data_IF_235872532959
#
_entry.id   IF_235872532959
#
_cell.length_a   1.000
_cell.length_b   1.000
_cell.length_c   1.000
_cell.angle_alpha   90.00
_cell.angle_beta   90.00
_cell.angle_gamma   90.00
#
_symmetry.space_group_name_H-M   'P 1'
#
loop_
_entity.id
_entity.type
_entity.pdbx_description
1 polymer ?
#
# COMPACT_ATOMS: atom_id res chain seq x y z
N UNK A 1 6.92 21.44 -29.70
CA UNK A 1 6.45 19.92 -30.03
C UNK A 1 7.41 19.32 -29.43
N UNK A 2 7.27 18.53 -28.50
CA UNK A 2 8.54 17.22 -28.18
C UNK A 2 8.60 16.24 -28.99
N UNK A 3 9.69 16.27 -29.61
CA UNK A 3 9.59 14.92 -30.84
C UNK A 3 9.78 13.97 -30.19
N UNK A 4 8.63 13.08 -30.36
CA UNK A 4 8.96 11.44 -29.42
C UNK A 4 9.61 10.89 -30.23
N UNK A 5 10.78 10.20 -29.30
CA UNK A 5 10.99 9.33 -30.55
C UNK A 5 11.50 7.53 -29.72
N UNK A 6 10.86 7.12 -28.81
CA UNK A 6 11.27 6.32 -27.93
C UNK A 6 9.84 5.68 -27.57
N UNK A 7 9.62 4.40 -27.43
CA UNK A 7 8.57 4.07 -26.92
C UNK A 7 8.44 4.45 -25.53
N UNK A 8 7.25 3.55 -24.55
CA UNK A 8 7.37 3.80 -23.29
C UNK A 8 8.15 3.13 -22.49
N UNK A 9 8.33 1.55 -22.78
CA UNK A 9 9.29 0.85 -22.16
C UNK A 9 10.48 1.26 -22.43
N UNK A 10 11.09 1.53 -23.87
CA UNK A 10 12.18 2.21 -23.88
C UNK A 10 13.14 3.31 -23.46
N UNK A 11 11.86 4.28 -23.15
CA UNK A 11 12.11 5.03 -22.78
C UNK A 11 12.08 4.90 -20.78
N UNK A 12 11.65 4.08 -20.23
CA UNK A 12 11.65 3.81 -19.08
C UNK A 12 12.88 3.15 -18.77
N UNK A 13 12.83 2.05 -19.58
CA UNK A 13 14.62 1.31 -19.39
C UNK A 13 15.47 2.31 -19.55
N UNK A 14 15.94 3.00 -20.45
CA UNK A 14 17.05 4.13 -20.62
C UNK A 14 17.14 4.98 -19.35
N UNK A 15 15.75 5.56 -18.87
CA UNK A 15 15.90 6.39 -17.59
C UNK A 15 16.59 5.64 -16.20
N UNK A 16 16.16 4.00 -15.86
CA UNK A 16 16.14 3.34 -14.93
C UNK A 16 17.82 2.85 -15.73
N UNK A 17 18.12 3.17 -16.41
CA UNK A 17 19.80 2.33 -16.59
C UNK A 17 20.53 4.23 -16.84
N UNK A 18 19.93 5.22 -16.38
CA UNK A 18 20.81 6.42 -16.23
C UNK A 18 21.34 7.02 -17.82
N UNK A 19 20.58 6.55 -18.80
CA UNK A 19 21.09 6.65 -20.67
C UNK A 19 19.93 8.30 -20.63
N UNK A 20 20.60 8.97 -21.70
CA UNK A 20 19.76 9.83 -22.64
C UNK A 20 18.72 9.18 -22.79
N UNK A 21 17.21 9.96 -22.46
CA UNK A 21 15.97 10.05 -22.94
C UNK A 21 15.39 11.16 -23.93
N UNK A 22 14.33 10.85 -24.57
CA UNK A 22 13.65 11.78 -25.63
C UNK A 22 12.56 13.12 -24.93
N UNK A 23 12.40 11.81 -23.87
CA UNK A 23 11.47 13.15 -22.49
C UNK A 23 11.52 11.98 -20.90
N UNK A 24 11.49 13.05 -20.20
CA UNK A 24 11.48 12.17 -19.05
C UNK A 24 10.03 11.45 -19.18
N UNK A 25 9.93 10.08 -18.32
CA UNK A 25 8.86 9.27 -18.65
C UNK A 25 7.97 9.59 -17.30
N UNK A 26 6.86 10.17 -17.53
CA UNK A 26 5.96 10.69 -16.71
C UNK A 26 5.01 9.33 -15.79
N UNK A 27 4.63 9.14 -14.65
CA UNK A 27 4.41 8.15 -13.81
C UNK A 27 4.09 8.86 -12.60
N UNK A 28 2.69 9.03 -12.83
CA UNK A 28 2.19 10.16 -11.79
C UNK A 28 1.06 8.85 -10.44
N UNK A 29 1.32 8.63 -9.34
CA UNK A 29 0.58 8.24 -8.28
C UNK A 29 -0.86 9.11 -7.93
N UNK A 30 -1.92 8.72 -9.00
CA UNK A 30 -3.38 9.04 -8.85
C UNK A 30 -4.58 8.98 -8.17
N UNK A 31 -4.27 7.93 -7.21
CA UNK A 31 -5.07 7.01 -6.48
C UNK A 31 -6.41 8.23 -6.31
N UNK A 32 -6.88 8.68 -5.27
CA UNK A 32 -7.65 9.32 -4.92
C UNK A 32 -7.94 10.67 -6.02
N UNK A 33 -6.89 11.37 -6.34
CA UNK A 33 -7.31 12.35 -7.53
C UNK A 33 -7.94 11.61 -8.42
N UNK A 34 -7.60 10.67 -9.02
CA UNK A 34 -8.50 10.45 -10.37
C UNK A 34 -9.68 10.36 -9.74
N UNK A 35 -10.20 9.99 -8.70
CA UNK A 35 -11.67 9.69 -8.51
C UNK A 35 -12.29 11.07 -8.40
N UNK A 36 -11.73 12.33 -7.59
CA UNK A 36 -12.26 13.67 -7.69
C UNK A 36 -12.17 14.26 -8.69
N UNK A 37 -11.61 14.04 -9.72
CA UNK A 37 -11.33 14.74 -11.13
C UNK A 37 -12.83 14.61 -11.85
N UNK A 38 -12.89 12.91 -12.08
CA UNK A 38 -14.30 12.70 -12.42
C UNK A 38 -15.43 12.63 -12.03
N UNK A 39 -15.51 14.05 -10.76
CA UNK A 39 -16.88 14.13 -10.12
C UNK A 39 -17.18 12.53 -9.29
N UNK A 40 -16.57 11.40 -8.84
CA UNK A 40 -16.98 10.35 -8.26
C UNK A 40 -16.67 10.99 -6.78
N UNK A 41 -17.45 10.26 -5.73
CA UNK A 41 -16.86 10.10 -4.07
C UNK A 41 -15.62 8.77 -3.65
N UNK A 42 -15.28 9.46 -2.72
CA UNK A 42 -14.36 8.89 -2.04
C UNK A 42 -15.22 7.52 -1.88
N UNK A 43 -16.03 7.59 -1.37
CA UNK A 43 -16.99 6.44 -0.65
C UNK A 43 -17.87 5.46 -2.09
N UNK A 44 -17.53 6.45 -2.83
CA UNK A 44 -18.47 5.07 -4.10
C UNK A 44 -17.05 4.37 -4.28
N UNK A 45 -15.63 5.08 -4.87
CA UNK A 45 -14.52 4.33 -4.83
C UNK A 45 -14.31 2.93 -4.35
N UNK A 46 -14.46 2.73 -2.46
CA UNK A 46 -13.99 2.17 -1.62
C UNK A 46 -15.39 1.20 -1.62
N UNK A 47 -16.41 1.55 -2.32
CA UNK A 47 -18.02 0.61 -2.17
C UNK A 47 -17.50 -0.48 -3.15
N UNK A 48 -16.90 -0.25 -4.44
CA UNK A 48 -16.96 -0.93 -6.04
C UNK A 48 -15.65 -0.30 -6.52
N UNK A 49 -14.60 -1.56 -6.31
CA UNK A 49 -13.31 -1.15 -6.72
C UNK A 49 -13.02 -0.76 -8.62
N UNK A 50 -14.77 -1.35 -9.00
CA UNK A 50 -14.18 -0.62 -10.25
C UNK A 50 -14.28 0.62 -10.59
N UNK A 51 -15.40 1.45 -10.11
CA UNK A 51 -15.20 3.24 -9.78
C UNK A 51 -13.47 3.75 -9.98
N UNK A 52 -12.79 3.17 -8.90
CA UNK A 52 -11.19 3.78 -8.96
C UNK A 52 -10.59 3.44 -10.37
N UNK A 53 -10.61 2.16 -10.56
CA UNK A 53 -10.09 1.75 -11.83
C UNK A 53 -9.87 2.18 -13.04
N UNK A 54 -11.56 2.44 -13.44
CA UNK A 54 -11.98 3.39 -14.60
C UNK A 54 -11.52 5.09 -14.62
N UNK A 55 -11.63 5.21 -13.06
CA UNK A 55 -11.38 6.70 -13.07
C UNK A 55 -10.12 6.81 -13.66
N UNK A 56 -9.05 5.78 -12.78
CA UNK A 56 -7.59 5.57 -13.21
C UNK A 56 -7.22 5.42 -14.95
N UNK A 57 -8.01 4.93 -15.41
CA UNK A 57 -7.85 4.32 -17.02
C UNK A 57 -8.41 5.64 -17.69
N UNK A 58 -9.37 6.71 -17.58
CA UNK A 58 -9.82 7.85 -18.04
C UNK A 58 -8.58 8.60 -17.85
N UNK A 59 -8.55 8.66 -16.17
CA UNK A 59 -7.12 9.72 -16.16
C UNK A 59 -5.59 9.27 -17.17
N UNK A 60 -5.59 8.14 -17.17
CA UNK A 60 -4.60 7.70 -18.35
C UNK A 60 -4.61 7.87 -19.64
N UNK A 61 -5.43 7.93 -20.17
CA UNK A 61 -6.37 8.10 -21.73
C UNK A 61 -6.29 9.90 -21.72
N UNK A 62 -6.69 10.45 -20.77
CA UNK A 62 -6.78 11.63 -20.90
C UNK A 62 -5.46 12.59 -21.11
N UNK A 63 -4.89 12.12 -20.16
CA UNK A 63 -3.16 13.08 -19.78
C UNK A 63 -2.34 12.30 -20.56
N UNK A 64 -2.22 10.99 -21.08
CA UNK A 64 -1.29 10.80 -21.88
C UNK A 64 0.09 10.32 -20.84
N UNK A 65 -0.04 9.64 -19.84
CA UNK A 65 0.97 9.18 -19.03
C UNK A 65 1.32 8.00 -19.80
N UNK A 66 3.19 7.65 -19.19
CA UNK A 66 3.67 6.57 -20.02
C UNK A 66 3.40 5.28 -18.74
N UNK A 67 3.01 5.44 -17.99
CA UNK A 67 2.62 4.05 -16.91
C UNK A 67 1.70 4.71 -16.25
N UNK A 68 0.80 4.25 -15.33
CA UNK A 68 -0.84 3.92 -15.05
C UNK A 68 -0.29 3.48 -13.72
N UNK A 69 -0.98 4.24 -12.78
CA UNK A 69 -0.71 3.92 -11.09
C UNK A 69 -2.08 2.85 -11.02
N UNK A 70 -1.35 2.11 -9.93
CA UNK A 70 -1.81 0.56 -9.36
C UNK A 70 -3.65 0.64 -8.86
N UNK A 71 -4.32 0.24 -9.83
CA UNK A 71 -6.32 0.69 -9.35
C UNK A 71 -6.19 -0.15 -8.06
N UNK A 72 -5.81 -0.99 -7.38
CA UNK A 72 -6.11 -1.18 -6.04
C UNK A 72 -6.20 -0.87 -4.68
N UNK A 73 -5.71 0.33 -4.71
CA UNK A 73 -5.91 1.13 -3.66
C UNK A 73 -6.90 1.07 -3.19
N UNK A 74 -7.93 0.89 -3.22
CA UNK A 74 -9.23 1.33 -2.94
C UNK A 74 -9.93 -0.33 -2.35
N UNK A 75 -9.46 -0.68 -1.37
CA UNK A 75 -9.67 -2.07 -1.10
C UNK A 75 -10.46 -2.09 -0.07
N UNK A 76 -11.70 -1.85 0.56
CA UNK A 76 -12.83 -1.96 1.83
C UNK A 76 -12.21 -3.44 1.94
N UNK A 77 -12.53 -4.87 1.12
CA UNK A 77 -12.07 -6.12 1.65
C UNK A 77 -10.39 -6.32 2.88
N UNK A 78 -9.56 -5.32 2.61
CA UNK A 78 -8.83 -5.96 3.86
C UNK A 78 -8.62 -5.18 5.06
N UNK A 79 -10.28 -5.19 5.99
CA UNK A 79 -9.90 -4.60 7.16
C UNK A 79 -8.52 -4.88 7.74
N UNK A 80 -7.58 -4.01 8.14
CA UNK A 80 -6.78 -4.18 9.19
C UNK A 80 -5.18 -4.60 8.10
N UNK A 81 -5.06 -4.55 7.09
CA UNK A 81 -3.61 -4.35 6.71
C UNK A 81 -3.56 -2.82 5.56
N UNK A 82 -2.80 -1.96 6.87
CA UNK A 82 -2.04 -0.92 6.16
C UNK A 82 -0.73 -1.16 5.53
N UNK A 83 -0.35 -1.56 4.83
CA UNK A 83 0.86 -2.00 4.43
C UNK A 83 1.19 -3.40 5.11
N UNK A 84 2.52 -3.49 5.51
CA UNK A 84 2.43 -4.99 6.50
C UNK A 84 2.22 -4.82 8.05
N UNK A 85 1.03 -3.94 8.50
CA UNK A 85 0.87 -3.54 9.43
C UNK A 85 -0.71 -3.86 9.89
N UNK A 86 -1.30 -4.64 10.66
CA UNK A 86 -2.63 -5.05 11.06
C UNK A 86 -3.59 -3.80 11.53
N UNK A 87 -3.47 -2.41 10.91
CA UNK A 87 -4.05 -1.44 11.15
C UNK A 87 -5.19 -1.33 10.88
N UNK A 88 -6.03 -0.55 11.42
CA UNK A 88 -7.43 -0.70 10.56
C UNK A 88 -7.82 0.99 9.71
N UNK A 89 -8.13 1.14 8.41
CA UNK A 89 -8.68 2.31 7.71
C UNK A 89 -9.96 2.61 8.31
N UNK A 90 -10.66 3.68 8.23
CA UNK A 90 -11.51 4.57 8.63
C UNK A 90 -11.47 4.93 7.21
N UNK A 91 -13.27 4.35 6.54
CA UNK A 91 -13.34 4.33 5.25
C UNK A 91 -14.24 5.51 4.81
N UNK A 92 -14.85 6.58 3.88
CA UNK A 92 -15.16 7.09 3.51
C UNK A 92 -16.68 6.93 3.36
N UNK A 93 -17.59 7.40 3.69
CA UNK A 93 -18.95 6.90 3.59
C UNK A 93 -19.24 6.16 4.42
N UNK A 94 -18.64 5.47 5.56
CA UNK A 94 -18.90 4.60 6.73
C UNK A 94 -18.69 5.17 8.05
N UNK A 95 -17.55 5.60 7.95
CA UNK A 95 -16.75 6.01 8.95
C UNK A 95 -16.49 7.53 8.93
N UNK A 96 -16.25 8.18 8.10
CA UNK A 96 -15.91 9.29 7.42
C UNK A 96 -16.78 10.17 6.09
N UNK A 97 -16.87 11.19 5.93
CA UNK A 97 -17.74 11.81 5.24
C UNK A 97 -17.26 10.90 3.95
N UNK A 98 -18.51 11.31 2.98
CA UNK A 98 -18.41 10.65 1.82
C UNK A 98 -17.34 10.84 0.63
N UNK A 99 -16.77 12.15 1.00
CA UNK A 99 -15.78 12.68 -0.10
C UNK A 99 -14.14 12.94 0.60
N UNK A 100 -14.33 12.74 1.86
CA UNK A 100 -12.88 12.21 2.96
C UNK A 100 -12.32 11.52 2.39
N UNK A 101 -10.80 11.43 2.51
CA UNK A 101 -9.55 10.64 2.06
C UNK A 101 -9.88 9.42 3.52
N UNK A 102 -9.54 8.21 3.33
CA UNK A 102 -9.38 7.25 4.03
C UNK A 102 -8.10 7.81 5.05
N UNK A 103 -8.49 7.31 6.31
CA UNK A 103 -7.88 7.60 7.13
C UNK A 103 -7.02 6.26 8.21
N UNK A 104 -6.09 6.41 8.83
CA UNK A 104 -5.43 4.80 9.61
C UNK A 104 -6.14 5.49 10.49
N UNK A 105 -7.11 4.08 11.53
CA UNK A 105 -7.59 4.61 12.67
C UNK A 105 -6.07 4.07 13.69
N UNK A 106 -5.73 5.10 14.08
CA UNK A 106 -4.20 5.21 14.97
C UNK A 106 -4.86 4.57 16.21
N UNK A 107 -3.77 3.48 16.42
CA UNK A 107 -4.28 3.04 18.02
C UNK A 107 -2.61 2.34 18.41
N UNK A 108 -2.84 2.01 19.43
CA UNK A 108 -1.82 1.55 20.19
C UNK A 108 -2.12 -0.56 20.13
N UNK A 109 -1.82 -0.94 18.66
CA UNK A 109 -1.62 -2.33 19.03
C UNK A 109 -0.57 -3.29 19.42
N UNK A 110 0.35 -2.67 19.86
CA UNK A 110 1.26 -3.10 20.50
C UNK A 110 1.91 -2.73 22.21
N UNK A 111 2.31 -3.22 22.95
CA UNK A 111 2.80 -2.11 24.26
C UNK A 111 4.53 -2.12 23.96
N UNK A 112 5.32 -0.99 25.07
CA UNK A 112 6.14 -1.08 24.82
C UNK A 112 7.29 -2.25 25.27
N UNK A 113 6.74 -3.33 26.17
CA UNK A 113 7.30 -4.38 26.87
C UNK A 113 7.17 -5.45 25.41
N UNK A 114 6.70 -5.37 24.64
CA UNK A 114 6.31 -6.24 23.45
C UNK A 114 7.91 -6.38 22.52
N UNK A 115 8.64 -5.14 22.52
CA UNK A 115 9.76 -4.87 21.96
C UNK A 115 10.90 -6.28 22.30
N UNK A 116 10.32 -7.00 23.36
CA UNK A 116 11.64 -8.26 23.83
C UNK A 116 10.66 -9.31 22.68
N UNK A 117 9.69 -9.56 22.75
CA UNK A 117 8.40 -10.40 22.45
C UNK A 117 8.91 -10.44 20.65
N UNK A 118 8.89 -9.32 19.84
CA UNK A 118 9.54 -8.72 18.71
C UNK A 118 10.42 -8.95 18.44
N UNK A 119 11.29 -9.23 19.01
CA UNK A 119 12.86 -9.13 18.71
C UNK A 119 13.39 -10.89 18.68
N UNK A 120 12.57 -11.46 19.82
CA UNK A 120 12.48 -12.92 19.72
C UNK A 120 11.66 -14.05 18.88
N UNK A 121 10.98 -13.03 18.18
CA UNK A 121 9.68 -14.07 17.00
C UNK A 121 10.33 -13.62 15.47
N UNK A 122 10.56 -12.46 15.30
CA UNK A 122 10.32 -11.24 14.13
C UNK A 122 8.93 -10.71 14.01
N UNK A 123 8.87 -10.23 13.21
CA UNK A 123 7.57 -9.49 13.06
C UNK A 123 6.27 -10.25 12.58
N UNK A 124 6.63 -11.30 11.90
CA UNK A 124 5.50 -11.95 11.11
C UNK A 124 5.04 -13.15 12.45
N UNK A 125 6.05 -13.67 12.98
CA UNK A 125 6.16 -14.39 14.31
C UNK A 125 5.29 -14.08 15.28
N UNK A 126 5.49 -12.67 16.23
CA UNK A 126 4.66 -11.68 16.59
C UNK A 126 3.32 -11.37 16.30
N UNK A 127 3.34 -11.11 14.81
CA UNK A 127 1.54 -10.87 14.17
C UNK A 127 0.82 -12.52 14.58
N UNK A 128 1.26 -13.57 13.94
CA UNK A 128 1.18 -14.59 13.91
C UNK A 128 0.20 -15.19 15.24
N UNK A 129 1.02 -14.72 16.34
CA UNK A 129 0.35 -15.04 17.54
C UNK A 129 -0.67 -14.16 17.79
N UNK A 130 -0.68 -12.88 17.56
CA UNK A 130 -1.33 -11.51 17.84
C UNK A 130 -2.78 -10.87 17.41
N UNK A 131 -2.82 -11.74 15.59
CA UNK A 131 -3.17 -11.13 14.86
C UNK A 131 -4.69 -11.25 15.09
N UNK A 132 -5.53 -12.01 15.69
CA UNK A 132 -6.91 -12.66 15.99
C UNK A 132 -7.53 -11.63 16.91
N UNK A 133 -6.35 -11.57 18.17
CA UNK A 133 -6.74 -10.42 19.07
C UNK A 133 -6.73 -9.19 19.06
N UNK A 134 -6.19 -8.62 17.72
CA UNK A 134 -6.05 -7.17 17.06
C UNK A 134 -6.81 -7.08 16.28
N UNK A 135 -7.12 -7.99 14.86
CA UNK A 135 -8.15 -8.22 13.80
C UNK A 135 -9.29 -8.51 13.93
N UNK A 136 -9.57 -9.09 15.48
CA UNK A 136 -11.04 -9.34 15.43
C UNK A 136 -11.09 -10.22 14.27
N UNK A 137 -10.35 -10.82 14.07
CA UNK A 137 -10.41 -12.11 12.63
C UNK A 137 -9.69 -13.02 12.74
N UNK A 138 -10.29 -14.44 12.45
CA UNK A 138 -9.40 -15.57 12.21
C UNK A 138 -8.10 -15.50 10.89
N UNK A 139 -7.23 -16.07 11.05
CA UNK A 139 -5.87 -16.68 10.49
C UNK A 139 -6.31 -16.45 9.06
N UNK A 140 -7.31 -17.71 9.31
CA UNK A 140 -8.22 -18.13 7.57
C UNK A 140 -8.70 -17.28 7.19
N UNK A 141 -9.73 -16.42 7.50
CA UNK A 141 -10.22 -15.18 7.09
C UNK A 141 -9.31 -13.89 6.23
N UNK A 142 -7.84 -14.03 7.58
CA UNK A 142 -7.09 -12.88 6.42
C UNK A 142 -6.87 -13.52 5.52
N UNK A 143 -6.69 -14.64 5.61
CA UNK A 143 -5.69 -15.36 4.47
C UNK A 143 -6.41 -15.75 3.35
N UNK A 144 -7.90 -15.72 3.17
CA UNK A 144 -9.20 -15.94 2.21
C UNK A 144 -9.18 -14.49 1.84
N UNK A 145 -9.25 -13.31 2.59
CA UNK A 145 -9.48 -12.06 1.87
C UNK A 145 -8.33 -11.67 0.97
N UNK A 146 -7.23 -11.73 1.50
CA UNK A 146 -5.75 -11.47 0.64
C UNK A 146 -5.98 -12.79 -1.08
N UNK A 147 -6.41 -13.63 -1.01
CA UNK A 147 -6.29 -14.38 -1.71
C UNK A 147 -7.29 -13.58 -2.92
N UNK A 148 -8.87 -13.48 -2.73
CA UNK A 148 -9.53 -12.12 -3.24
C UNK A 148 -9.31 -10.95 -3.33
N UNK A 149 -8.50 -10.37 -2.66
CA UNK A 149 -7.69 -9.26 -2.48
C UNK A 149 -6.70 -9.49 -4.21
N UNK A 150 -5.95 -10.47 -3.73
CA UNK A 150 -4.96 -10.94 -5.33
C UNK A 150 -5.49 -11.29 -6.70
N UNK A 151 -6.91 -11.69 -6.50
CA UNK A 151 -7.59 -12.43 -7.57
C UNK A 151 -8.16 -11.11 -8.59
N UNK A 152 -8.44 -10.14 -7.92
CA UNK A 152 -9.35 -9.18 -8.09
C UNK A 152 -8.26 -8.22 -8.69
N UNK A 153 -6.79 -8.08 -8.23
CA UNK A 153 -5.78 -7.28 -8.46
C UNK A 153 -5.14 -7.81 -10.03
N UNK A 154 -5.08 -9.40 -10.42
CA UNK A 154 -5.01 -9.68 -11.54
C UNK A 154 -5.76 -9.62 -12.30
N UNK A 155 -6.91 -9.14 -11.71
CA UNK A 155 -8.02 -9.14 -13.16
C UNK A 155 -7.66 -7.47 -13.43
N UNK A 156 -7.89 -6.48 -12.09
CA UNK A 156 -7.90 -4.94 -12.93
C UNK A 156 -6.09 -4.90 -13.52
N UNK A 157 -5.46 -5.65 -13.17
CA UNK A 157 -4.35 -5.81 -14.41
C UNK A 157 -4.48 -5.71 -15.59
N UNK A 158 -4.96 -7.03 -15.81
CA UNK A 158 -5.01 -7.51 -16.99
C UNK A 158 -6.01 -6.28 -17.95
N UNK A 159 -7.30 -6.28 -17.09
CA UNK A 159 -7.94 -4.96 -17.98
C UNK A 159 -7.44 -3.38 -18.04
N UNK A 160 -6.14 -3.14 -17.06
CA UNK A 160 -5.42 -1.85 -17.27
C UNK A 160 -4.96 -2.04 -18.88
N UNK A 161 -4.20 -3.60 -18.71
CA UNK A 161 -3.29 -3.57 -19.90
C UNK A 161 -4.29 -4.10 -21.18
N UNK A 162 -5.32 -4.57 -21.14
CA UNK A 162 -6.44 -4.48 -22.66
C UNK A 162 -6.52 -3.37 -22.89
N UNK A 163 -6.62 -2.23 -22.31
CA UNK A 163 -6.94 -1.35 -22.29
C UNK A 163 -6.06 0.04 -22.68
N UNK A 164 -4.44 -0.83 -22.50
CA UNK A 164 -3.49 0.41 -23.11
C UNK A 164 -2.73 0.69 -22.22
N UNK A 165 -3.50 0.71 -20.91
CA UNK A 165 -2.43 1.69 -19.82
C UNK A 165 -1.61 0.28 -19.04
N UNK A 166 0.21 0.25 -19.46
CA UNK A 166 0.87 -0.52 -18.45
C UNK A 166 0.84 0.20 -17.53
N UNK A 167 0.70 -0.55 -16.14
CA UNK A 167 1.07 -0.85 -15.14
C UNK A 167 3.11 -0.61 -14.38
N UNK A 168 3.15 0.52 -14.03
CA UNK A 168 4.81 0.57 -13.26
C UNK A 168 4.36 -0.18 -11.89
N UNK A 169 5.09 -1.33 -11.35
CA UNK A 169 4.98 -2.02 -10.76
C UNK A 169 5.90 -2.77 -10.20
N UNK A 170 7.14 -2.37 -8.85
CA UNK A 170 7.48 -3.81 -9.12
C UNK A 170 7.17 -4.19 -7.59
N UNK A 171 8.18 -5.23 -6.83
CA UNK A 171 7.60 -5.41 -5.59
C UNK A 171 8.04 -4.19 -4.38
N UNK A 172 6.57 -4.15 -3.83
CA UNK A 172 6.63 -3.11 -2.60
C UNK A 172 7.06 -3.33 -1.02
N UNK A 173 7.67 -2.94 -0.62
CA UNK A 173 8.22 -3.27 0.93
C UNK A 173 8.32 -2.38 1.67
N UNK A 174 7.58 -2.52 2.68
CA UNK A 174 7.31 -1.45 3.66
C UNK A 174 8.85 -1.30 4.52
N UNK A 175 8.74 -0.02 4.65
CA UNK A 175 10.06 -0.02 6.35
C UNK A 175 9.15 -0.32 7.51
N UNK A 176 10.06 -1.35 8.05
CA UNK A 176 10.10 -1.62 9.42
C UNK A 176 9.52 -0.34 10.33
N UNK A 177 10.02 0.64 10.25
CA UNK A 177 9.88 1.34 10.95
C UNK A 177 8.67 2.35 10.72
N UNK A 178 7.74 2.33 9.52
CA UNK A 178 6.52 2.93 9.29
C UNK A 178 5.40 1.70 10.05
N UNK A 179 5.59 0.61 9.61
CA UNK A 179 5.16 -0.31 10.91
C UNK A 179 5.16 -0.08 12.13
N UNK A 180 5.92 -0.26 12.86
CA UNK A 180 6.23 0.31 14.03
C UNK A 180 5.38 1.22 14.28
N UNK A 181 6.11 2.46 13.34
CA UNK A 181 5.02 4.03 14.17
C UNK A 181 3.52 3.84 13.64
N UNK A 182 3.03 3.16 13.04
CA UNK A 182 1.23 2.65 12.38
C UNK A 182 0.87 1.82 14.01
N UNK A 183 1.54 0.82 14.18
CA UNK A 183 1.07 -0.05 15.29
C UNK A 183 1.44 0.34 16.82
N UNK A 184 2.19 1.43 17.09
CA UNK A 184 2.79 1.83 18.73
C UNK A 184 1.99 3.03 18.37
N UNK A 185 1.51 3.99 17.74
CA UNK A 185 1.17 5.19 17.27
C UNK A 185 2.37 5.83 17.22
N UNK A 186 2.40 6.89 16.55
CA UNK A 186 3.39 8.07 15.71
C UNK A 186 4.33 8.74 17.40
N UNK A 187 3.36 9.13 18.10
CA UNK A 187 4.20 9.56 19.49
C UNK A 187 4.59 8.83 20.40
N UNK A 188 3.97 7.26 20.70
CA UNK A 188 4.12 5.89 21.54
C UNK A 188 5.83 5.77 20.77
N UNK A 189 6.09 5.88 19.67
CA UNK A 189 6.84 5.46 19.13
C UNK A 189 7.97 6.00 18.95
N UNK A 190 7.57 7.49 18.67
CA UNK A 190 8.61 8.49 19.39
C UNK A 190 9.55 8.34 20.40
N UNK A 191 8.55 8.60 21.60
CA UNK A 191 8.91 8.23 22.36
C UNK A 191 9.90 7.48 23.34
N UNK A 192 9.55 6.13 22.76
CA UNK A 192 10.65 4.49 22.81
C UNK A 192 11.67 4.93 22.02
N UNK A 193 11.93 5.50 20.83
CA UNK A 193 13.01 5.68 20.30
C UNK A 193 14.00 6.43 21.13
N UNK A 194 13.39 7.47 22.24
CA UNK A 194 14.03 7.89 22.97
C UNK A 194 14.68 7.54 24.74
N UNK A 195 13.68 6.56 25.42
CA UNK A 195 13.44 5.84 26.53
C UNK A 195 13.67 4.28 26.45
N UNK A 196 13.76 4.00 25.20
CA UNK A 196 14.18 2.67 25.50
C UNK A 196 14.60 2.13 23.69
N UNK A 197 15.85 3.14 23.76
CA UNK A 197 16.29 2.61 22.02
C UNK A 197 16.58 1.47 22.01
N UNK A 198 17.32 0.53 22.52
CA UNK A 198 18.13 -0.81 22.31
C UNK A 198 17.25 -1.42 22.34
N UNK A 199 16.06 -1.67 22.75
CA UNK A 199 14.84 -2.33 22.70
C UNK A 199 14.46 -2.51 21.14
N UNK A 200 14.30 -0.72 20.73
CA UNK A 200 13.20 -0.64 19.72
C UNK A 200 14.46 -1.57 18.24
N UNK A 201 15.79 -0.73 18.84
CA UNK A 201 17.11 -1.39 17.80
C UNK A 201 16.49 -3.15 17.27
N UNK A 202 16.89 -3.77 18.31
CA UNK A 202 16.85 -5.38 18.71
C UNK A 202 15.51 -5.45 17.71
N UNK A 203 14.21 -5.09 18.15
CA UNK A 203 12.71 -5.55 17.03
C UNK A 203 12.83 -5.22 15.94
N UNK A 204 13.30 -4.11 15.66
CA UNK A 204 13.46 -3.72 13.65
C UNK A 204 14.27 -4.62 13.57
N UNK A 205 15.62 -4.79 13.82
CA UNK A 205 16.34 -5.50 13.51
C UNK A 205 16.38 -6.84 12.94
N UNK A 206 15.29 -7.90 13.76
CA UNK A 206 14.37 -9.18 14.18
C UNK A 206 13.32 -8.80 12.67
N UNK A 207 13.14 -7.90 12.95
CA UNK A 207 11.54 -7.51 11.73
C UNK A 207 12.40 -7.38 10.12
N UNK A 208 13.46 -6.77 10.22
CA UNK A 208 14.09 -6.47 8.61
C UNK A 208 14.16 -7.71 8.06
N UNK A 209 14.97 -8.93 8.77
CA UNK A 209 14.82 -10.36 7.83
C UNK A 209 13.68 -10.90 7.55
N UNK A 210 12.62 -10.48 8.12
CA UNK A 210 10.94 -11.40 7.63
C UNK A 210 10.64 -10.07 6.59
N UNK A 211 10.69 -9.11 6.41
CA UNK A 211 10.61 -7.99 5.90
C UNK A 211 11.19 -8.14 4.18
N UNK A 212 12.40 -8.55 4.37
CA UNK A 212 12.95 -9.02 3.43
C UNK A 212 12.90 -10.53 2.54
N UNK A 213 12.92 -11.19 3.78
CA UNK A 213 12.07 -12.92 3.37
C UNK A 213 10.90 -12.62 2.36
N UNK A 214 9.88 -11.70 2.84
CA UNK A 214 8.68 -11.33 2.14
C UNK A 214 8.63 -10.55 0.82
N UNK A 215 10.14 -10.03 0.36
CA UNK A 215 10.06 -9.18 -0.67
C UNK A 215 10.57 -9.99 -1.45
N UNK A 216 11.05 -11.28 -1.32
CA UNK A 216 12.12 -12.35 -2.14
C UNK A 216 11.27 -13.35 -2.88
N UNK A 217 9.31 -13.33 -1.65
CA UNK A 217 8.56 -14.40 -2.35
C UNK A 217 7.75 -14.10 -3.37
#
# INVERSE_FOLDING_TARGET
MINETMTVEERMQAAIAVEPVDRHPVFPIMFTAAVRLYGRTQAEAWADHNVARDCLLRCYKEYGYDYGSKPNFYWPMLPGKHCAAPVRNLIPGKHLDKDDLAQIDERVLFERQDYDRIAALGWNGFWGEHYEKISRKSLEQFTMMQRMSNDLYVEDMKICEEQGMPIFMGVAVDSVMMSFSLCRTLMEFTRDLYEVPDKVEAAIRASCDDMIANAVQ
#
